data_IF_727824984590
#
_entry.id   IF_727824984590
#
_cell.length_a   1.000
_cell.length_b   1.000
_cell.length_c   1.000
_cell.angle_alpha   90.00
_cell.angle_beta   90.00
_cell.angle_gamma   90.00
#
_symmetry.space_group_name_H-M   'P 1'
#
loop_
_entity.id
_entity.type
_entity.pdbx_description
1 polymer ?
#
# COMPACT_ATOMS: atom_id res chain seq x y z
N UNK A 1 1.02 -3.89 -9.89
CA UNK A 1 2.08 -5.39 -9.21
C UNK A 1 1.36 -5.45 -8.34
N UNK A 2 1.53 -6.96 -7.59
CA UNK A 2 1.16 -6.79 -6.42
C UNK A 2 2.07 -7.59 -5.15
N UNK A 3 1.64 -7.18 -4.01
CA UNK A 3 2.77 -7.47 -2.74
C UNK A 3 1.77 -8.22 -1.84
N UNK A 4 2.57 -9.43 -1.43
CA UNK A 4 1.84 -9.81 0.16
C UNK A 4 2.58 -9.36 1.37
N UNK A 5 1.75 -8.86 2.39
CA UNK A 5 2.38 -8.47 3.46
C UNK A 5 1.72 -9.22 4.32
N UNK A 6 1.46 -9.15 6.01
CA UNK A 6 1.20 -10.00 7.11
C UNK A 6 0.94 -11.29 6.82
N UNK A 7 2.11 -12.07 6.61
CA UNK A 7 2.00 -13.76 6.21
C UNK A 7 0.90 -13.69 5.45
N UNK A 8 1.02 -13.12 4.09
CA UNK A 8 -0.04 -13.11 3.18
C UNK A 8 -1.84 -13.02 3.22
N UNK A 9 -1.96 -12.51 4.28
CA UNK A 9 -3.47 -12.86 4.92
C UNK A 9 -3.64 -11.28 4.25
N UNK A 10 -2.94 -10.40 4.17
CA UNK A 10 -3.14 -8.99 3.22
C UNK A 10 -2.21 -8.96 1.82
N UNK A 11 -3.05 -8.62 1.01
CA UNK A 11 -2.73 -8.45 -0.88
C UNK A 11 -2.68 -6.98 -1.03
N UNK A 12 -1.95 -6.89 -2.11
CA UNK A 12 -2.10 -5.29 -1.98
C UNK A 12 -1.52 -4.95 -3.65
N UNK A 13 -2.82 -4.35 -4.49
CA UNK A 13 -2.16 -4.40 -6.22
C UNK A 13 -2.21 -2.69 -6.22
N UNK A 14 -0.89 -2.30 -6.72
CA UNK A 14 -1.30 -1.09 -7.17
C UNK A 14 -1.25 -1.17 -8.93
N UNK A 15 -2.05 -0.12 -9.10
CA UNK A 15 -2.02 0.21 -10.62
C UNK A 15 -2.65 0.93 -11.17
N UNK A 16 -2.46 1.70 -12.93
CA UNK A 16 -3.13 2.71 -13.41
C UNK A 16 -4.53 2.18 -13.61
N UNK A 17 -5.88 2.62 -13.17
CA UNK A 17 -6.89 2.61 -13.86
C UNK A 17 -7.72 3.65 -15.42
N UNK A 18 -7.22 2.40 -16.31
CA UNK A 18 -7.89 3.48 -17.49
C UNK A 18 -8.84 3.74 -18.03
N UNK A 19 -9.57 2.71 -16.98
CA UNK A 19 -11.69 3.33 -17.03
C UNK A 19 -11.78 4.15 -16.09
N UNK A 20 -11.10 5.09 -14.95
CA UNK A 20 -10.61 5.88 -14.14
C UNK A 20 -10.46 7.08 -14.66
N UNK A 21 -9.80 6.87 -16.35
CA UNK A 21 -8.80 8.24 -16.94
C UNK A 21 -9.34 9.56 -17.00
N UNK A 22 -11.15 9.82 -16.82
CA UNK A 22 -12.14 10.46 -16.93
C UNK A 22 -11.74 11.18 -15.24
N UNK A 23 -11.22 10.62 -14.70
CA UNK A 23 -11.06 11.41 -12.99
C UNK A 23 -9.59 11.23 -12.93
N UNK A 24 -8.61 12.70 -12.08
CA UNK A 24 -7.97 12.88 -11.92
C UNK A 24 -7.33 11.86 -10.56
N UNK A 25 -7.71 10.87 -10.19
CA UNK A 25 -7.48 10.06 -9.49
C UNK A 25 -7.93 8.50 -10.00
N UNK A 26 -6.90 8.29 -11.08
CA UNK A 26 -6.74 7.15 -11.44
C UNK A 26 -5.86 6.07 -11.04
N UNK A 27 -5.22 6.12 -9.88
CA UNK A 27 -4.13 5.15 -9.56
C UNK A 27 -5.23 4.57 -8.27
N UNK A 28 -5.11 2.95 -8.53
CA UNK A 28 -6.12 2.13 -8.01
C UNK A 28 -4.78 1.26 -6.78
N UNK A 29 -5.31 1.89 -5.25
CA UNK A 29 -4.46 0.94 -4.23
C UNK A 29 -5.59 -0.36 -3.99
N UNK A 30 -5.53 -1.22 -4.30
CA UNK A 30 -6.27 -2.45 -4.21
C UNK A 30 -5.78 -3.36 -2.55
N UNK A 31 -6.73 -3.57 -1.73
CA UNK A 31 -6.21 -4.38 -0.82
C UNK A 31 -7.82 -5.63 -1.01
N UNK A 32 -7.08 -6.38 -0.60
CA UNK A 32 -7.52 -8.07 -0.57
C UNK A 32 -7.21 -8.40 0.61
N UNK A 33 -7.95 -8.78 1.48
CA UNK A 33 -7.87 -9.75 2.85
C UNK A 33 -8.24 -10.93 2.45
N UNK A 34 -7.57 -12.42 2.50
CA UNK A 34 -7.59 -13.23 2.51
C UNK A 34 -7.54 -14.15 3.61
N UNK A 35 -8.34 -13.43 4.94
CA UNK A 35 -8.41 -14.22 6.50
C UNK A 35 -9.82 -13.88 6.70
N UNK A 36 -10.12 -14.70 7.84
CA UNK A 36 -11.04 -14.90 8.48
C UNK A 36 -12.20 -13.18 8.81
N UNK A 37 -13.20 -13.06 9.04
CA UNK A 37 -13.74 -12.08 8.77
C UNK A 37 -13.43 -11.13 10.22
N UNK A 38 -13.51 -11.96 11.17
CA UNK A 38 -12.73 -11.58 12.30
C UNK A 38 -11.46 -10.83 12.44
N UNK A 39 -10.54 -11.45 11.57
CA UNK A 39 -9.56 -11.04 11.44
C UNK A 39 -8.96 -9.68 10.80
N UNK A 40 -9.78 -9.38 9.62
CA UNK A 40 -9.77 -8.57 8.97
C UNK A 40 -9.61 -7.37 9.35
N UNK A 41 -8.99 -6.14 8.77
CA UNK A 41 -8.50 -5.29 9.41
C UNK A 41 -9.44 -3.89 8.38
N UNK A 42 -9.45 -4.42 7.21
CA UNK A 42 -10.86 -3.14 6.08
C UNK A 42 -12.10 -3.68 6.17
N UNK A 43 -12.63 -5.28 7.15
CA UNK A 43 -13.74 -5.30 7.31
C UNK A 43 -14.42 -5.81 5.76
N UNK A 44 -13.22 -5.96 5.06
CA UNK A 44 -13.83 -6.23 3.49
C UNK A 44 -13.35 -7.07 2.73
N UNK A 45 -13.85 -8.15 1.90
CA UNK A 45 -12.72 -8.89 0.93
C UNK A 45 -11.80 -8.46 0.22
N UNK A 46 -12.59 -6.81 -0.12
CA UNK A 46 -11.86 -6.16 -1.49
C UNK A 46 -12.02 -4.77 -1.01
N UNK A 47 -11.33 -3.83 -0.80
CA UNK A 47 -11.06 -2.58 -0.17
C UNK A 47 -10.36 -1.76 -1.51
N UNK A 48 -10.72 -0.67 -2.90
CA UNK A 48 -9.65 -0.04 -3.35
C UNK A 48 -9.83 1.23 -3.10
N UNK A 49 -8.92 2.10 -3.16
CA UNK A 49 -8.25 3.51 -2.99
C UNK A 49 -7.85 3.84 -3.88
N UNK A 50 -8.41 4.91 -4.73
CA UNK A 50 -8.01 5.61 -5.66
C UNK A 50 -7.34 7.12 -5.29
N UNK A 51 -6.18 7.25 -5.54
CA UNK A 51 -5.51 8.71 -5.49
C UNK A 51 -5.20 8.89 -6.89
N UNK A 52 -4.72 10.52 -6.51
CA UNK A 52 -3.86 11.16 -7.51
C UNK A 52 -2.47 11.28 -7.93
N UNK A 53 -2.12 10.59 -9.28
CA UNK A 53 -0.06 11.21 -9.32
C UNK A 53 0.53 11.62 -7.94
N UNK A 54 0.41 12.68 -8.25
CA UNK A 54 0.82 13.36 -7.01
C UNK A 54 0.98 12.72 -5.55
N UNK A 55 -0.33 12.37 -5.17
CA UNK A 55 -0.57 11.84 -3.82
C UNK A 55 0.11 10.03 -3.63
N UNK A 56 0.29 9.29 -4.89
CA UNK A 56 1.28 8.71 -5.00
C UNK A 56 2.78 8.54 -5.19
N UNK A 57 2.83 9.68 -5.56
CA UNK A 57 4.44 10.04 -5.58
C UNK A 57 4.51 10.44 -3.80
N UNK A 58 3.86 11.30 -3.28
CA UNK A 58 4.09 11.51 -1.47
C UNK A 58 3.80 10.34 -0.85
N UNK A 59 3.24 9.19 -1.28
CA UNK A 59 3.01 7.81 -0.58
C UNK A 59 4.52 7.50 -0.70
N UNK A 60 4.86 7.05 -1.85
CA UNK A 60 6.10 6.90 -2.29
C UNK A 60 7.53 7.17 -1.44
N UNK A 61 7.57 8.58 -1.72
CA UNK A 61 8.67 9.78 -0.34
C UNK A 61 8.30 8.75 0.24
N UNK A 62 7.47 9.27 1.11
CA UNK A 62 6.98 8.84 2.65
C UNK A 62 7.72 7.53 3.03
N UNK A 63 7.25 6.45 2.22
CA UNK A 63 7.27 5.10 3.06
C UNK A 63 9.06 5.15 2.55
N UNK A 64 9.74 5.23 1.56
CA UNK A 64 10.97 5.50 1.27
C UNK A 64 11.75 5.88 2.52
N UNK A 65 11.36 6.88 3.19
CA UNK A 65 11.60 7.79 4.50
C UNK A 65 11.69 6.90 5.09
N UNK A 66 10.74 6.19 6.16
CA UNK A 66 10.48 5.26 6.55
C UNK A 66 11.58 4.34 6.70
N UNK A 67 11.58 3.80 5.58
CA UNK A 67 12.38 2.27 5.49
C UNK A 67 14.17 2.80 5.72
N UNK A 68 14.85 3.95 5.24
CA UNK A 68 15.93 4.65 5.10
C UNK A 68 15.99 5.03 7.06
N UNK A 69 14.82 5.74 7.47
CA UNK A 69 15.12 5.30 9.14
C UNK A 69 14.88 4.41 10.14
N UNK A 70 14.28 3.11 9.85
CA UNK A 70 14.66 1.98 10.03
C UNK A 70 16.27 1.82 10.05
N UNK A 71 16.40 1.56 8.87
CA UNK A 71 17.68 0.92 8.59
C UNK A 71 19.20 2.31 9.35
N UNK A 72 18.86 3.50 8.99
CA UNK A 72 19.63 3.99 9.79
C UNK A 72 19.75 3.61 11.50
N UNK A 73 18.37 3.71 11.97
CA UNK A 73 18.38 2.63 13.40
C UNK A 73 19.01 1.89 14.35
N UNK A 74 19.16 0.92 12.91
CA UNK A 74 19.44 -0.41 12.87
C UNK A 74 20.75 -0.43 12.98
N UNK A 75 21.90 0.32 12.59
CA UNK A 75 23.70 0.81 12.33
C UNK A 75 23.78 1.10 13.71
N UNK A 76 23.29 1.53 14.20
CA UNK A 76 23.56 2.54 15.93
C UNK A 76 23.46 1.54 16.91
N UNK A 77 22.78 -0.04 16.79
CA UNK A 77 22.58 -0.69 17.95
C UNK A 77 23.82 -1.41 17.61
N UNK A 78 24.59 -1.15 16.78
CA UNK A 78 25.77 -2.55 16.87
C UNK A 78 27.40 -1.89 16.92
N UNK A 79 27.53 -0.92 17.36
CA UNK A 79 28.56 0.01 17.19
C UNK A 79 28.61 0.20 19.00
#
# INVERSE_FOLDING_TARGET
MSISILDKSLIIDIFYDEFASDFDDNICIRFKENCPTDEKILKSDITNIYITPEEACLLQLTLQRAVKKQRATCQEESA
#
